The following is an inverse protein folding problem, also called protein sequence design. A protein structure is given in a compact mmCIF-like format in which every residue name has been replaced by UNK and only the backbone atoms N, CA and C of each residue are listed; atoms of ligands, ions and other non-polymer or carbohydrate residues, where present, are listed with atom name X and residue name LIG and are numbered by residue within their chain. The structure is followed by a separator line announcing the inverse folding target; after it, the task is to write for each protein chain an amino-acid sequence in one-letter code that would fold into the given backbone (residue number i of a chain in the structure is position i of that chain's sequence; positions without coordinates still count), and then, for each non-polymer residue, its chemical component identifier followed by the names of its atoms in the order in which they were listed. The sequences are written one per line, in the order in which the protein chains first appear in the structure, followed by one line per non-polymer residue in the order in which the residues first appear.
data_IF_922196067075
#
_entry.id   IF_922196067075
#
_cell.length_a   1.000
_cell.length_b   1.000
_cell.length_c   1.000
_cell.angle_alpha   90.00
_cell.angle_beta   90.00
_cell.angle_gamma   90.00
#
_symmetry.space_group_name_H-M   'P 1'
#
loop_
_entity.id
_entity.type
_entity.pdbx_description
1 polymer ?
#
# COMPACT_ATOMS: atom_id res chain seq x y z
N UNK A 1 -23.23 -10.22 60.36
CA UNK A 1 -23.82 -11.26 59.22
C UNK A 1 -23.81 -10.61 58.65
N UNK A 2 -23.36 -10.37 57.51
CA UNK A 2 -24.15 -10.02 55.81
C UNK A 2 -24.99 -10.88 55.67
N UNK A 3 -26.10 -10.67 54.82
CA UNK A 3 -27.44 -11.47 54.66
C UNK A 3 -26.77 -11.59 53.11
N UNK A 4 -27.30 -13.56 52.52
CA UNK A 4 -26.93 -13.03 51.04
C UNK A 4 -28.01 -12.71 50.07
N UNK A 5 -27.57 -12.40 48.46
CA UNK A 5 -28.07 -11.57 47.77
C UNK A 5 -29.32 -12.71 47.14
N UNK A 6 -30.42 -12.06 46.35
CA UNK A 6 -31.59 -12.86 45.91
C UNK A 6 -31.31 -13.88 44.34
N UNK A 7 -31.22 -14.97 44.06
CA UNK A 7 -30.99 -15.73 43.16
C UNK A 7 -32.45 -15.69 42.05
N UNK A 8 -31.77 -15.30 40.93
CA UNK A 8 -32.75 -14.77 39.39
C UNK A 8 -33.12 -16.08 38.82
N UNK A 9 -34.21 -16.41 38.61
CA UNK A 9 -34.96 -17.35 38.06
C UNK A 9 -34.92 -17.61 36.65
N UNK A 10 -35.13 -18.94 35.89
CA UNK A 10 -34.54 -18.98 35.11
C UNK A 10 -35.95 -19.17 34.19
N UNK A 11 -36.32 -18.62 33.09
CA UNK A 11 -37.49 -18.88 31.95
C UNK A 11 -37.17 -20.16 31.53
N UNK A 12 -38.61 -20.69 31.58
CA UNK A 12 -38.99 -22.32 31.30
C UNK A 12 -38.84 -22.52 29.71
N UNK A 13 -38.42 -23.37 28.87
CA UNK A 13 -38.17 -23.94 27.62
C UNK A 13 -39.33 -24.90 27.35
N UNK A 14 -40.31 -24.07 26.52
CA UNK A 14 -41.58 -24.59 25.43
C UNK A 14 -40.96 -25.70 24.64
N UNK A 15 -41.40 -26.71 24.76
CA UNK A 15 -41.62 -28.00 23.69
C UNK A 15 -42.40 -27.29 22.68
N UNK A 16 -42.42 -27.56 21.41
CA UNK A 16 -42.89 -27.94 20.52
C UNK A 16 -43.01 -28.77 19.51
N UNK A 17 -44.20 -30.10 19.65
CA UNK A 17 -43.64 -30.77 18.63
C UNK A 17 -44.12 -30.50 17.42
N UNK A 18 -43.52 -31.07 16.31
CA UNK A 18 -43.81 -30.77 15.03
C UNK A 18 -43.98 -32.79 14.62
N UNK A 19 -45.15 -32.61 13.63
CA UNK A 19 -45.48 -33.59 12.47
C UNK A 19 -44.44 -34.52 11.71
N UNK A 20 -44.49 -35.68 11.76
CA UNK A 20 -43.78 -36.60 11.00
C UNK A 20 -44.32 -36.34 9.23
N UNK A 21 -43.30 -36.00 8.84
CA UNK A 21 -43.27 -36.35 7.20
C UNK A 21 -43.15 -37.37 6.50
N UNK A 22 -43.59 -38.05 5.67
CA UNK A 22 -43.29 -39.31 4.90
C UNK A 22 -42.09 -39.33 3.73
N UNK A 23 -41.48 -40.21 4.54
CA UNK A 23 -40.00 -40.84 3.65
C UNK A 23 -40.57 -40.84 2.40
N UNK A 24 -39.59 -40.13 1.13
CA UNK A 24 -39.58 -40.53 -0.10
C UNK A 24 -38.24 -40.88 -0.68
N UNK A 25 -37.54 -41.81 -1.13
CA UNK A 25 -36.41 -42.16 -1.29
C UNK A 25 -35.59 -41.05 -2.11
N UNK A 26 -34.95 -40.66 -1.88
CA UNK A 26 -34.18 -40.00 -2.54
C UNK A 26 -33.08 -40.23 -3.80
N UNK A 27 -33.06 -40.20 -4.84
CA UNK A 27 -32.02 -40.61 -6.33
C UNK A 27 -30.93 -40.41 -5.85
N UNK A 28 -30.24 -41.45 -6.23
CA UNK A 28 -28.82 -41.56 -6.32
C UNK A 28 -27.80 -40.42 -6.94
N UNK A 29 -26.86 -40.13 -6.32
CA UNK A 29 -26.18 -38.81 -7.21
C UNK A 29 -25.59 -39.26 -8.37
N UNK A 30 -25.70 -38.78 -9.52
CA UNK A 30 -24.95 -38.89 -10.81
C UNK A 30 -23.71 -38.35 -10.43
N UNK A 31 -22.77 -38.99 -10.64
CA UNK A 31 -21.31 -38.77 -10.65
C UNK A 31 -20.99 -37.25 -11.70
N UNK A 32 -20.49 -36.54 -11.00
CA UNK A 32 -20.49 -35.49 -11.50
C UNK A 32 -19.06 -35.34 -12.11
N UNK A 33 -18.34 -35.21 -13.65
CA UNK A 33 -17.16 -35.44 -14.40
C UNK A 33 -16.64 -34.29 -13.37
N UNK A 34 -15.19 -34.35 -13.25
CA UNK A 34 -14.24 -33.42 -12.84
C UNK A 34 -13.95 -32.20 -13.65
N UNK A 35 -14.06 -30.83 -13.32
CA UNK A 35 -13.99 -29.64 -14.14
C UNK A 35 -12.81 -29.88 -14.85
N UNK A 36 -12.25 -29.49 -15.79
CA UNK A 36 -11.56 -29.18 -16.65
C UNK A 36 -10.47 -27.86 -16.34
N UNK A 37 -9.46 -28.25 -16.33
CA UNK A 37 -8.40 -27.05 -16.00
C UNK A 37 -8.40 -25.92 -16.90
N UNK A 38 -8.89 -24.42 -15.89
CA UNK A 38 -9.38 -23.62 -16.40
C UNK A 38 -8.08 -22.58 -17.02
N UNK A 39 -8.01 -21.96 -18.26
CA UNK A 39 -6.86 -21.49 -18.47
C UNK A 39 -6.76 -20.30 -18.01
N UNK A 40 -5.29 -20.29 -17.68
CA UNK A 40 -4.51 -19.41 -16.73
C UNK A 40 -5.07 -18.04 -17.69
N UNK A 41 -5.70 -16.56 -17.20
CA UNK A 41 -5.84 -15.57 -17.85
C UNK A 41 -4.96 -14.79 -17.37
N UNK A 42 -4.44 -14.17 -17.95
CA UNK A 42 -3.29 -12.75 -17.64
C UNK A 42 -3.38 -12.46 -16.36
N UNK A 43 -2.61 -12.63 -15.36
CA UNK A 43 -2.16 -11.92 -14.52
C UNK A 43 -1.17 -11.22 -15.24
N UNK A 44 -1.45 -9.84 -15.14
CA UNK A 44 -0.20 -9.25 -16.19
C UNK A 44 1.07 -9.19 -15.39
N UNK A 45 1.93 -10.34 -16.39
CA UNK A 45 3.18 -10.36 -15.69
C UNK A 45 4.00 -9.41 -15.81
N UNK A 46 4.27 -8.82 -14.19
CA UNK A 46 5.27 -7.67 -13.72
C UNK A 46 6.44 -7.73 -15.16
N UNK A 47 6.54 -6.84 -15.61
CA UNK A 47 7.82 -6.68 -16.52
C UNK A 47 8.98 -6.55 -16.02
N UNK A 48 9.82 -7.44 -15.88
CA UNK A 48 10.99 -7.36 -15.43
C UNK A 48 11.54 -6.24 -16.58
N UNK A 49 12.56 -5.66 -16.00
CA UNK A 49 13.89 -4.75 -17.08
C UNK A 49 14.33 -5.49 -17.62
N UNK A 50 14.89 -4.54 -18.73
CA UNK A 50 16.04 -5.40 -19.96
C UNK A 50 16.91 -6.40 -19.17
N UNK A 51 17.54 -6.02 -18.15
CA UNK A 51 18.45 -6.93 -17.33
C UNK A 51 17.78 -8.09 -16.15
N UNK A 52 16.55 -7.96 -16.30
CA UNK A 52 15.93 -8.71 -15.41
C UNK A 52 14.95 -10.08 -15.98
N UNK A 53 14.76 -10.74 -15.55
CA UNK A 53 13.88 -12.38 -15.69
C UNK A 53 12.81 -12.59 -15.15
N UNK A 54 11.84 -12.98 -15.22
CA UNK A 54 10.69 -13.53 -14.19
C UNK A 54 10.55 -14.55 -13.86
N UNK A 55 10.94 -15.39 -12.26
CA UNK A 55 10.99 -16.67 -12.31
C UNK A 55 9.98 -16.46 -10.83
N UNK A 56 9.01 -17.37 -10.82
CA UNK A 56 8.11 -17.79 -9.79
C UNK A 56 7.98 -16.47 -8.68
N UNK A 57 7.60 -15.45 -9.14
CA UNK A 57 7.00 -14.53 -8.34
C UNK A 57 7.62 -12.93 -8.45
N UNK A 58 8.79 -13.20 -8.75
CA UNK A 58 10.25 -12.34 -8.78
C UNK A 58 11.01 -11.98 -9.84
N UNK A 59 11.48 -10.92 -10.28
CA UNK A 59 12.43 -10.85 -10.93
C UNK A 59 13.61 -10.68 -10.74
N UNK A 60 14.78 -11.92 -11.46
CA UNK A 60 16.07 -12.11 -11.01
C UNK A 60 17.25 -11.56 -12.13
N UNK A 61 18.40 -11.57 -11.91
CA UNK A 61 18.79 -11.02 -13.10
C UNK A 61 19.50 -12.36 -13.91
N UNK A 62 19.10 -11.24 -15.28
CA UNK A 62 19.40 -12.79 -16.45
C UNK A 62 20.48 -13.82 -16.12
N UNK A 63 19.98 -15.18 -16.47
CA UNK A 63 20.89 -16.09 -15.77
C UNK A 63 22.24 -16.05 -16.94
N UNK A 64 21.60 -15.49 -18.38
CA UNK A 64 22.23 -14.84 -19.26
C UNK A 64 23.28 -13.78 -19.12
N UNK A 65 23.05 -12.93 -18.39
CA UNK A 65 24.28 -11.95 -17.79
C UNK A 65 24.77 -12.39 -16.53
N UNK A 66 24.49 -13.33 -15.65
CA UNK A 66 25.09 -13.33 -14.60
C UNK A 66 26.32 -14.43 -14.87
N UNK A 67 26.48 -15.22 -16.10
CA UNK A 67 26.88 -16.65 -16.05
C UNK A 67 27.68 -15.85 -17.91
N UNK A 68 27.79 -14.60 -17.96
CA UNK A 68 28.63 -14.32 -18.99
C UNK A 68 27.87 -15.01 -20.21
N UNK A 69 26.66 -15.53 -20.15
CA UNK A 69 25.83 -16.76 -21.41
C UNK A 69 26.76 -17.69 -21.59
N UNK A 70 26.93 -18.42 -20.26
CA UNK A 70 27.85 -20.06 -20.10
C UNK A 70 26.33 -20.40 -19.89
N UNK A 71 25.35 -20.35 -18.97
CA UNK A 71 24.61 -21.29 -18.25
C UNK A 71 23.07 -20.07 -18.45
N UNK A 72 22.51 -19.86 -19.97
CA UNK A 72 21.65 -18.70 -20.14
C UNK A 72 20.06 -19.14 -19.39
N UNK A 73 19.77 -19.99 -19.01
CA UNK A 73 18.32 -20.23 -18.68
C UNK A 73 18.54 -20.16 -16.99
N UNK A 74 16.97 -19.70 -16.27
CA UNK A 74 16.46 -20.23 -14.82
C UNK A 74 16.38 -21.35 -14.36
N UNK A 75 16.40 -22.22 -13.92
CA UNK A 75 15.78 -23.21 -12.98
C UNK A 75 15.29 -22.99 -11.73
N UNK A 76 15.57 -21.95 -10.89
CA UNK A 76 15.44 -21.55 -9.48
C UNK A 76 15.89 -20.80 -9.49
N UNK A 77 15.75 -19.51 -8.22
CA UNK A 77 16.31 -18.52 -7.50
C UNK A 77 18.04 -18.62 -7.93
N UNK A 78 18.55 -19.69 -7.21
CA UNK A 78 20.27 -20.01 -7.14
C UNK A 78 20.83 -20.63 -8.33
N UNK A 79 19.94 -21.34 -9.48
CA UNK A 79 20.12 -22.26 -10.05
C UNK A 79 20.25 -21.50 -11.73
N UNK A 80 21.82 -21.58 -12.62
CA UNK A 80 21.30 -21.39 -13.98
C UNK A 80 21.64 -22.41 -14.39
N UNK A 81 21.48 -22.72 -15.94
CA UNK A 81 21.71 -23.90 -17.00
C UNK A 81 22.34 -23.61 -18.15
N UNK A 82 22.52 -24.81 -18.56
CA UNK A 82 23.31 -24.68 -20.30
C UNK A 82 22.36 -24.79 -21.14
N UNK A 83 21.22 -25.63 -20.87
CA UNK A 83 20.12 -25.81 -21.51
C UNK A 83 19.15 -26.00 -20.54
N UNK A 84 17.06 -25.60 -21.04
CA UNK A 84 16.32 -25.39 -20.42
C UNK A 84 15.80 -26.86 -20.26
N UNK A 85 16.22 -27.62 -20.97
CA UNK A 85 15.37 -29.09 -21.04
C UNK A 85 16.56 -29.96 -20.31
N UNK A 86 17.42 -29.68 -19.43
CA UNK A 86 18.74 -30.89 -19.39
C UNK A 86 19.38 -30.36 -17.84
N UNK A 87 18.88 -29.44 -17.27
CA UNK A 87 19.45 -29.03 -16.34
C UNK A 87 19.69 -29.50 -14.88
N UNK A 88 19.64 -30.92 -14.76
CA UNK A 88 19.99 -31.53 -13.53
C UNK A 88 21.42 -32.13 -14.19
N UNK A 89 21.94 -31.87 -15.35
CA UNK A 89 23.22 -32.51 -15.69
C UNK A 89 24.26 -31.73 -15.61
N UNK A 90 23.65 -30.29 -16.14
CA UNK A 90 24.56 -29.20 -16.75
C UNK A 90 24.23 -27.62 -16.40
N UNK A 91 23.84 -27.74 -15.11
CA UNK A 91 23.53 -27.22 -13.73
C UNK A 91 24.67 -26.54 -13.35
N UNK A 92 24.60 -24.86 -13.19
CA UNK A 92 25.28 -24.10 -12.07
C UNK A 92 24.74 -23.90 -10.80
N UNK A 93 25.15 -24.34 -9.50
CA UNK A 93 24.31 -23.38 -8.72
C UNK A 93 25.28 -22.37 -7.98
N UNK A 94 24.83 -20.96 -7.54
CA UNK A 94 25.43 -20.44 -7.01
C UNK A 94 24.27 -19.78 -6.21
N UNK A 95 24.30 -19.55 -4.57
CA UNK A 95 24.18 -18.38 -3.56
C UNK A 95 23.69 -17.35 -4.38
N UNK A 96 24.66 -16.86 -4.97
CA UNK A 96 24.68 -15.10 -5.56
C UNK A 96 23.76 -14.71 -6.51
N UNK A 97 22.99 -15.97 -7.16
CA UNK A 97 21.95 -15.91 -8.09
C UNK A 97 20.81 -15.80 -7.98
N UNK A 98 20.67 -16.08 -6.76
CA UNK A 98 20.00 -15.86 -5.41
C UNK A 98 19.21 -14.33 -5.04
N UNK A 99 20.31 -13.61 -5.53
CA UNK A 99 20.04 -11.72 -5.30
C UNK A 99 18.82 -11.71 -6.22
N UNK A 100 17.71 -11.43 -5.98
CA UNK A 100 17.03 -10.62 -6.75
C UNK A 100 17.69 -9.57 -7.14
N UNK A 101 16.92 -9.97 -8.78
CA UNK A 101 17.75 -8.68 -9.47
C UNK A 101 17.19 -7.27 -8.50
N UNK A 102 17.54 -6.36 -7.96
CA UNK A 102 16.69 -5.51 -7.35
C UNK A 102 16.64 -4.65 -8.28
N UNK A 103 15.34 -5.11 -9.09
CA UNK A 103 14.53 -5.06 -9.59
C UNK A 103 14.46 -3.79 -10.48
N UNK A 104 15.24 -3.90 -11.44
CA UNK A 104 15.99 -2.09 -11.61
C UNK A 104 15.08 -1.16 -11.62
N UNK A 105 14.69 -0.70 -11.02
CA UNK A 105 13.68 0.59 -10.32
C UNK A 105 12.24 -0.07 -9.84
N UNK A 106 12.04 -1.47 -9.73
CA UNK A 106 10.84 -1.48 -9.56
C UNK A 106 10.48 -1.64 -7.78
N UNK A 107 11.13 -1.20 -6.92
CA UNK A 107 10.91 -0.69 -5.54
C UNK A 107 9.82 0.34 -5.96
N UNK A 108 9.58 0.99 -6.72
CA UNK A 108 8.91 2.22 -6.67
C UNK A 108 10.11 3.77 -6.36
N UNK A 109 11.08 3.28 -6.07
CA UNK A 109 12.21 4.24 -5.12
C UNK A 109 12.25 5.07 -6.60
N UNK A 110 12.42 6.46 -6.59
CA UNK A 110 13.76 7.67 -7.08
C UNK A 110 15.12 7.28 -7.14
N UNK A 111 14.99 7.78 -7.95
CA UNK A 111 16.81 7.80 -8.44
C UNK A 111 17.77 7.83 -7.81
N UNK A 112 17.61 9.26 -6.34
CA UNK A 112 18.32 9.25 -5.49
C UNK A 112 17.96 8.17 -4.26
N UNK A 113 17.17 7.48 -4.62
CA UNK A 113 16.48 6.16 -3.10
C UNK A 113 17.47 4.87 -3.83
N UNK A 114 17.37 3.92 -2.06
CA UNK A 114 17.60 2.60 -1.98
C UNK A 114 16.61 2.10 -1.28
N UNK A 115 16.08 0.73 -1.79
CA UNK A 115 14.91 0.11 -1.04
C UNK A 115 15.53 -1.14 0.33
N UNK A 116 14.50 -0.26 1.62
CA UNK A 116 15.44 -1.53 2.33
C UNK A 116 13.87 -1.73 2.99
N UNK A 117 13.68 -3.03 3.06
CA UNK A 117 12.53 -3.46 4.11
C UNK A 117 11.27 -2.59 3.60
N UNK A 118 10.70 -2.57 2.80
CA UNK A 118 9.91 -2.70 2.21
C UNK A 118 9.56 -0.81 1.88
N UNK A 119 10.53 -0.11 2.28
CA UNK A 119 10.61 1.26 2.35
C UNK A 119 11.82 1.85 0.99
N UNK A 120 11.62 2.97 1.06
CA UNK A 120 12.60 3.98 0.10
C UNK A 120 13.40 4.91 0.91
N UNK A 121 14.18 4.85 1.01
CA UNK A 121 15.58 5.78 1.58
C UNK A 121 16.21 6.24 0.68
N UNK A 122 16.91 7.63 1.33
CA UNK A 122 17.92 8.55 0.52
C UNK A 122 19.36 7.75 0.09
N UNK A 123 19.30 7.30 -0.96
CA UNK A 123 20.60 6.81 -1.20
C UNK A 123 22.13 7.01 -0.33
N UNK A 124 22.46 5.53 0.11
CA UNK A 124 23.32 5.85 1.48
C UNK A 124 24.62 6.77 1.12
N UNK A 125 25.01 6.26 -0.50
CA UNK A 125 26.39 6.60 -1.00
C UNK A 125 25.43 8.18 -0.89
N UNK A 126 24.36 9.12 -1.05
CA UNK A 126 24.00 10.74 -1.60
C UNK A 126 24.30 11.00 0.00
N UNK A 127 23.77 10.28 1.24
CA UNK A 127 23.83 10.82 2.30
C UNK A 127 25.67 10.91 3.14
N UNK A 128 26.38 9.90 2.34
CA UNK A 128 27.69 9.68 3.35
C UNK A 128 28.71 10.21 1.99
N UNK A 129 28.27 11.17 1.17
CA UNK A 129 29.23 11.26 0.08
C UNK A 129 30.30 10.80 -0.74
N UNK A 130 29.57 9.20 -0.55
CA UNK A 130 29.84 8.14 -1.63
C UNK A 130 31.02 7.22 -0.27
N UNK A 131 31.18 8.06 0.80
CA UNK A 131 31.91 7.45 2.13
C UNK A 131 31.51 5.79 2.36
N UNK A 132 30.06 5.94 2.84
CA UNK A 132 29.78 4.04 2.80
C UNK A 132 28.41 4.08 2.11
N UNK A 133 28.71 3.42 1.32
CA UNK A 133 27.47 3.80 0.20
C UNK A 133 26.74 2.60 0.13
N UNK A 134 26.51 1.68 0.92
CA UNK A 134 25.84 0.36 0.60
C UNK A 134 24.58 0.67 2.32
N UNK A 135 23.29 0.37 2.04
CA UNK A 135 22.50 0.33 3.40
C UNK A 135 22.36 -0.95 3.78
N UNK A 136 22.39 -0.79 4.93
CA UNK A 136 21.71 -2.36 6.14
C UNK A 136 20.51 -2.27 6.80
N UNK A 137 20.49 -1.08 7.18
CA UNK A 137 18.95 -0.90 8.05
C UNK A 137 18.68 0.92 7.40
N UNK A 138 17.66 1.25 8.03
CA UNK A 138 16.93 2.22 7.97
C UNK A 138 17.71 3.79 8.47
N UNK A 139 18.71 3.35 9.13
CA UNK A 139 19.95 4.28 9.86
C UNK A 139 21.39 3.86 10.02
N UNK A 140 21.40 2.65 9.27
CA UNK A 140 23.52 2.14 9.01
C UNK A 140 22.92 2.33 7.41
N UNK A 141 24.11 2.78 7.32
CA UNK A 141 25.27 2.83 6.06
C UNK A 141 26.63 1.50 6.29
N UNK A 142 26.84 1.42 5.24
CA UNK A 142 28.18 0.71 5.72
C UNK A 142 29.46 1.22 4.09
N UNK A 143 30.24 0.91 4.47
CA UNK A 143 31.55 0.52 3.66
C UNK A 143 31.70 -0.14 2.37
N UNK A 144 31.45 -1.77 2.87
CA UNK A 144 31.55 -2.44 2.11
C UNK A 144 30.85 -3.64 2.21
N UNK A 145 29.95 -4.42 0.75
CA UNK A 145 28.93 -5.24 0.71
C UNK A 145 29.12 -6.47 1.86
N UNK A 146 28.31 -7.38 2.46
CA UNK A 146 28.20 -8.27 2.62
C UNK A 146 27.90 -7.95 4.10
N UNK A 147 27.07 -8.93 4.68
CA UNK A 147 26.90 -8.74 6.48
C UNK A 147 27.77 -8.86 7.51
N UNK A 148 28.83 -9.71 7.05
CA UNK A 148 29.98 -9.94 8.02
C UNK A 148 30.70 -8.78 7.97
N UNK A 149 30.89 -7.82 6.68
CA UNK A 149 31.52 -6.83 6.58
C UNK A 149 31.32 -5.69 7.60
N UNK A 150 29.79 -5.55 7.62
CA UNK A 150 29.18 -4.43 8.01
C UNK A 150 29.13 -4.53 9.83
N UNK A 151 29.27 -5.60 10.29
CA UNK A 151 29.17 -5.58 11.22
C UNK A 151 30.12 -5.39 12.12
N UNK A 152 31.78 -4.82 11.30
CA UNK A 152 32.66 -4.31 12.02
C UNK A 152 32.46 -2.82 11.43
N UNK A 153 32.80 -2.25 13.09
CA UNK A 153 32.28 -0.86 13.36
C UNK A 153 32.87 0.06 12.67
N UNK A 154 34.67 -0.17 12.25
CA UNK A 154 34.91 0.57 10.96
C UNK A 154 33.80 1.09 9.67
N UNK A 155 33.62 -0.05 9.59
CA UNK A 155 32.49 0.12 7.95
C UNK A 155 31.26 0.18 8.08
N UNK A 156 30.69 0.96 9.49
CA UNK A 156 29.24 0.75 9.52
C UNK A 156 29.13 2.57 10.31
N UNK A 157 28.35 3.25 9.68
CA UNK A 157 27.96 4.66 9.96
C UNK A 157 26.40 4.40 10.34
N UNK A 158 26.28 4.92 11.53
CA UNK A 158 25.07 5.08 12.48
C UNK A 158 24.38 6.29 12.32
N UNK A 159 23.69 7.18 11.79
CA UNK A 159 23.15 8.23 11.85
C UNK A 159 21.28 8.47 11.65
N UNK A 160 21.14 9.20 12.89
CA UNK A 160 19.55 9.64 13.09
C UNK A 160 18.89 10.13 11.51
N UNK A 161 20.18 11.28 10.83
CA UNK A 161 19.82 11.44 9.36
C UNK A 161 19.43 10.21 8.44
N UNK A 162 20.06 9.27 8.26
CA UNK A 162 20.32 8.45 7.44
C UNK A 162 18.51 7.70 7.05
N UNK A 163 17.53 8.41 8.46
CA UNK A 163 16.07 7.35 8.24
C UNK A 163 15.68 8.83 7.55
N UNK A 164 15.81 8.62 6.08
CA UNK A 164 14.93 9.80 5.01
C UNK A 164 14.81 9.18 3.96
N UNK A 165 13.44 9.42 3.43
CA UNK A 165 12.90 8.94 2.33
C UNK A 165 14.25 10.06 1.45
N UNK A 166 14.01 9.02 0.03
CA UNK A 166 15.38 9.75 -0.72
C UNK A 166 14.85 10.47 -1.80
N UNK A 167 13.18 10.41 -1.65
CA UNK A 167 12.79 11.48 -2.61
C UNK A 167 11.47 10.73 -3.52
N UNK A 168 10.37 9.85 -2.70
CA UNK A 168 9.35 11.45 -2.91
C UNK A 168 9.59 12.04 -0.78
N UNK A 169 10.24 12.95 -1.16
CA UNK A 169 9.69 14.07 -0.43
C UNK A 169 8.22 14.56 -1.24
N UNK A 170 7.44 14.77 -0.21
CA UNK A 170 6.08 14.80 -0.88
C UNK A 170 6.00 15.63 -1.44
N UNK A 171 5.26 16.09 -2.87
CA UNK A 171 5.07 16.82 -3.94
C UNK A 171 5.42 18.53 -3.43
N UNK A 172 5.35 19.51 -4.43
CA UNK A 172 5.49 20.71 -4.12
C UNK A 172 4.41 21.01 -3.39
N UNK A 173 3.42 20.66 -3.14
CA UNK A 173 2.22 20.78 -2.76
C UNK A 173 1.60 20.04 -1.39
N UNK A 174 2.65 19.27 -0.48
CA UNK A 174 3.12 17.87 -0.31
C UNK A 174 3.83 18.61 1.17
N UNK A 175 3.65 18.00 2.47
CA UNK A 175 5.14 18.30 3.50
C UNK A 175 4.73 16.82 4.06
N UNK A 176 5.94 16.73 4.96
CA UNK A 176 6.16 15.22 5.44
C UNK A 176 5.69 15.17 6.76
N UNK A 177 5.02 14.57 7.82
CA UNK A 177 4.92 14.71 9.39
C UNK A 177 5.18 12.99 9.70
N UNK A 178 5.79 12.23 10.22
CA UNK A 178 5.96 11.24 10.88
C UNK A 178 5.64 10.22 9.98
N UNK A 179 6.94 10.13 8.69
CA UNK A 179 6.64 9.29 8.06
C UNK A 179 5.28 9.18 6.88
N UNK A 180 4.60 9.86 7.11
CA UNK A 180 3.54 10.32 5.87
C UNK A 180 3.58 11.64 5.03
N UNK A 181 3.23 11.89 4.06
CA UNK A 181 3.11 13.09 3.14
C UNK A 181 1.46 13.60 3.64
N UNK A 182 1.07 14.78 3.26
CA UNK A 182 0.31 15.69 4.17
C UNK A 182 -0.12 16.77 2.92
N UNK A 183 -0.91 17.11 2.53
CA UNK A 183 -0.90 18.63 2.29
C UNK A 183 -0.45 19.32 2.92
N UNK A 184 0.17 20.47 2.20
CA UNK A 184 0.92 21.31 3.02
C UNK A 184 -0.32 22.21 3.55
N UNK A 185 -0.13 22.78 5.56
CA UNK A 185 -1.03 23.30 5.46
C UNK A 185 -1.02 24.82 4.77
N UNK A 186 0.00 25.07 4.38
CA UNK A 186 0.02 26.94 3.54
C UNK A 186 -0.97 26.73 2.44
N UNK A 187 -1.33 25.50 1.94
CA UNK A 187 -1.95 25.49 0.60
C UNK A 187 -3.51 24.84 1.36
N UNK A 188 -3.64 24.10 2.33
CA UNK A 188 -4.94 24.00 2.97
C UNK A 188 -5.58 25.62 4.19
N UNK A 189 -4.58 26.16 4.25
CA UNK A 189 -5.30 27.35 4.75
C UNK A 189 -4.93 28.76 4.50
N UNK A 190 -4.57 28.72 2.61
CA UNK A 190 -4.25 29.49 1.96
C UNK A 190 -3.19 30.37 2.31
N UNK A 191 -2.02 29.88 3.15
CA UNK A 191 -1.13 30.82 3.77
C UNK A 191 -1.13 31.04 5.12
N UNK A 192 -2.49 31.12 5.89
CA UNK A 192 -2.39 31.93 7.37
C UNK A 192 -1.82 31.21 8.28
N UNK A 193 -2.30 29.69 8.34
CA UNK A 193 -1.19 28.75 9.28
C UNK A 193 -0.36 27.80 8.42
N UNK A 194 1.10 28.26 8.13
CA UNK A 194 1.93 27.54 7.22
C UNK A 194 2.53 26.70 8.10
N UNK A 195 2.78 25.90 8.86
CA UNK A 195 3.17 24.85 9.48
C UNK A 195 2.45 24.10 10.28
N UNK A 196 2.84 22.26 9.67
CA UNK A 196 2.55 22.00 10.28
C UNK A 196 2.92 21.45 11.68
N UNK A 197 1.98 20.85 12.82
CA UNK A 197 2.28 19.98 13.97
C UNK A 197 1.72 18.62 14.39
N UNK A 198 0.50 18.53 13.45
CA UNK A 198 -0.20 16.90 13.34
C UNK A 198 -0.94 16.96 11.80
N UNK A 199 -1.89 15.93 12.03
CA UNK A 199 -2.08 14.93 11.04
C UNK A 199 -3.65 16.26 10.35
N UNK A 200 -4.14 16.36 11.64
CA UNK A 200 -5.53 17.79 11.49
C UNK A 200 -4.77 18.85 12.24
N UNK A 201 -3.38 19.32 12.58
CA UNK A 201 -3.46 20.41 13.15
C UNK A 201 -2.02 21.25 12.53
N UNK A 202 -2.50 22.43 12.13
CA UNK A 202 -1.46 23.29 11.48
C UNK A 202 -1.66 24.77 12.29
N UNK A 203 -0.69 25.55 12.23
CA UNK A 203 -0.52 26.88 12.88
C UNK A 203 0.45 27.43 12.23
N UNK A 204 0.82 28.84 12.88
CA UNK A 204 1.52 30.11 12.68
C UNK A 204 2.74 30.29 13.01
N UNK A 205 2.71 29.54 13.81
CA UNK A 205 4.74 29.82 14.27
C UNK A 205 5.00 28.16 14.87
N UNK A 206 6.77 28.23 14.58
CA UNK A 206 7.39 27.08 14.89
C UNK A 206 6.93 26.20 15.96
N UNK A 207 6.89 26.41 17.09
CA UNK A 207 6.00 26.38 18.21
C UNK A 207 4.49 26.02 18.66
N UNK A 208 4.11 24.94 17.80
CA UNK A 208 2.21 24.99 17.85
C UNK A 208 1.55 24.97 19.67
N UNK A 209 2.49 25.78 20.81
CA UNK A 209 2.23 25.76 22.08
C UNK A 209 1.07 25.96 22.35
N UNK A 210 0.84 27.40 21.49
CA UNK A 210 -0.24 28.29 22.37
C UNK A 210 -1.51 27.60 21.33
N UNK A 211 -2.84 27.72 21.72
CA UNK A 211 -4.31 27.64 21.56
C UNK A 211 -4.36 28.66 20.44
N UNK A 212 -3.94 29.85 20.30
CA UNK A 212 -4.53 30.82 19.76
C UNK A 212 -3.97 30.49 18.27
N UNK A 213 -2.34 30.51 18.27
CA UNK A 213 -1.44 29.87 16.93
C UNK A 213 -2.10 28.37 16.45
N UNK A 214 -2.93 27.71 17.22
CA UNK A 214 -3.13 26.56 15.83
C UNK A 214 -4.85 26.66 15.65
N UNK A 215 -4.41 26.00 14.32
CA UNK A 215 -6.45 25.25 13.66
C UNK A 215 -6.32 24.05 13.63
N UNK A 216 -7.39 23.56 14.04
CA UNK A 216 -7.47 22.05 14.15
C UNK A 216 -8.65 21.58 13.19
N UNK A 217 -8.43 20.87 12.03
CA UNK A 217 -9.48 20.33 10.75
C UNK A 217 -9.10 19.16 10.55
N UNK A 218 -10.61 18.67 10.83
CA UNK A 218 -10.37 17.24 10.48
C UNK A 218 -9.63 16.88 9.06
N UNK A 219 -10.58 17.38 8.60
CA UNK A 219 -10.45 17.67 6.87
C UNK A 219 -8.41 18.12 6.09
N UNK A 220 -7.85 18.62 7.72
CA UNK A 220 -6.19 19.11 7.09
C UNK A 220 -5.40 17.41 6.94
N UNK A 221 -6.10 16.15 7.34
CA UNK A 221 -5.80 15.12 7.35
C UNK A 221 -5.94 14.44 6.03
N UNK A 222 -5.56 15.04 4.84
CA UNK A 222 -5.39 14.76 3.72
C UNK A 222 -3.98 14.41 3.23
N UNK A 223 -3.87 13.26 2.67
CA UNK A 223 -2.56 12.92 1.79
C UNK A 223 -1.80 14.17 0.78
N UNK A 224 -0.63 14.14 0.74
CA UNK A 224 -0.19 14.70 -0.01
C UNK A 224 0.14 14.53 -1.57
N UNK A 225 0.18 13.25 -1.51
CA UNK A 225 0.99 12.70 -2.64
C UNK A 225 0.70 10.86 -2.70
N UNK A 226 0.42 10.61 -1.65
CA UNK A 226 -0.18 9.13 -1.20
C UNK A 226 -1.49 9.55 -1.91
N UNK A 227 -2.16 10.14 -2.24
CA UNK A 227 -3.44 10.91 -2.69
C UNK A 227 -4.31 9.48 -3.35
N UNK A 228 -5.30 8.76 -2.61
CA UNK A 228 -5.99 7.48 -3.35
C UNK A 228 -5.83 8.57 -4.83
N UNK A 229 -6.14 7.70 -6.01
CA UNK A 229 -6.79 8.35 -7.58
C UNK A 229 -7.88 8.63 -7.81
N UNK A 230 -7.79 9.90 -8.64
CA UNK A 230 -9.09 10.51 -8.48
C UNK A 230 -10.20 9.74 -8.68
N UNK A 231 -11.31 10.01 -7.78
CA UNK A 231 -12.50 9.34 -7.22
C UNK A 231 -12.14 8.13 -6.11
N UNK A 232 -10.66 8.02 -5.76
CA UNK A 232 -10.63 7.49 -4.55
C UNK A 232 -10.79 8.28 -3.59
N UNK A 233 -11.10 8.03 -2.03
CA UNK A 233 -10.49 8.64 -0.74
C UNK A 233 -9.95 7.89 0.17
N UNK A 234 -8.79 8.78 1.02
CA UNK A 234 -8.30 7.74 2.27
C UNK A 234 -8.43 7.47 3.43
N UNK A 235 -8.76 6.41 3.88
CA UNK A 235 -9.66 5.98 5.01
C UNK A 235 -8.89 4.76 5.37
N UNK A 236 -8.18 5.14 6.90
CA UNK A 236 -7.13 4.00 7.73
C UNK A 236 -6.24 3.68 6.84
N UNK A 237 -5.00 4.78 6.07
CA UNK A 237 -4.13 4.97 5.61
C UNK A 237 -4.21 3.80 4.17
N UNK A 238 -5.85 3.36 4.06
CA UNK A 238 -5.66 2.94 2.53
C UNK A 238 -6.64 3.43 1.68
N UNK A 239 -6.38 3.15 0.12
CA UNK A 239 -7.20 3.89 -0.56
C UNK A 239 -8.43 3.06 -1.02
N UNK A 240 -9.84 3.79 -1.13
CA UNK A 240 -10.98 3.02 -1.20
C UNK A 240 -11.77 3.83 -2.66
N UNK A 241 -12.74 3.35 -3.35
CA UNK A 241 -13.17 4.14 -4.19
C UNK A 241 -14.29 4.92 -2.79
N UNK A 242 -14.04 5.94 -3.70
CA UNK A 242 -15.18 7.26 -2.68
C UNK A 242 -16.35 7.30 -2.77
N UNK A 243 -16.87 7.47 -1.44
CA UNK A 243 -17.96 7.10 -0.93
C UNK A 243 -19.43 7.61 -1.81
N UNK A 244 -19.13 8.71 -2.43
CA UNK A 244 -19.79 9.89 -3.50
C UNK A 244 -19.72 9.18 -4.35
N UNK A 245 -18.88 8.09 -4.97
CA UNK A 245 -18.91 7.40 -6.22
C UNK A 245 -19.58 6.17 -6.17
N UNK A 246 -19.34 5.57 -4.85
CA UNK A 246 -20.27 4.22 -4.65
C UNK A 246 -21.33 4.34 -4.42
N UNK A 247 -22.07 5.24 -4.23
CA UNK A 247 -23.34 5.66 -3.89
C UNK A 247 -24.21 6.79 -4.67
N UNK A 248 -23.08 7.37 -5.59
CA UNK A 248 -23.78 8.41 -6.64
C UNK A 248 -24.44 9.44 -5.64
N UNK A 249 -23.44 9.98 -4.63
CA UNK A 249 -23.50 11.35 -4.18
C UNK A 249 -24.56 11.37 -2.82
N UNK A 250 -25.53 9.69 -2.37
CA UNK A 250 -26.53 9.68 -1.67
C UNK A 250 -26.03 9.85 0.03
N UNK A 251 -24.89 9.41 -0.18
CA UNK A 251 -24.04 8.78 0.74
C UNK A 251 -22.40 9.43 1.08
N UNK A 252 -22.20 10.98 0.99
CA UNK A 252 -20.86 10.97 0.40
C UNK A 252 -19.38 11.23 1.36
N UNK A 253 -20.10 10.42 2.78
CA UNK A 253 -18.81 10.68 3.76
C UNK A 253 -18.66 9.41 4.25
N UNK A 254 -17.50 8.64 4.37
CA UNK A 254 -17.08 7.47 4.66
C UNK A 254 -16.91 7.43 6.44
N UNK A 255 -17.65 6.69 7.13
CA UNK A 255 -17.31 6.70 8.45
C UNK A 255 -16.70 4.77 8.67
N UNK A 256 -16.38 4.24 8.03
CA UNK A 256 -15.57 2.82 8.16
C UNK A 256 -15.19 2.53 7.21
N UNK A 257 -14.56 1.49 6.80
CA UNK A 257 -13.97 0.81 5.67
C UNK A 257 -15.47 0.53 5.07
N UNK A 258 -16.39 -0.46 5.25
CA UNK A 258 -17.07 -0.78 4.28
C UNK A 258 -18.16 0.27 4.41
N UNK A 259 -18.63 1.59 5.34
CA UNK A 259 -19.84 2.34 5.85
C UNK A 259 -19.57 3.75 4.93
N UNK A 260 -20.38 3.89 4.73
CA UNK A 260 -20.41 5.21 4.04
C UNK A 260 -21.53 6.11 4.84
N UNK A 261 -21.68 7.40 5.02
CA UNK A 261 -22.72 8.19 5.44
C UNK A 261 -23.49 9.43 4.67
N UNK A 262 -25.19 9.56 4.81
CA UNK A 262 -25.43 10.54 4.06
C UNK A 262 -25.19 12.22 4.79
N UNK A 263 -24.74 12.15 6.02
CA UNK A 263 -25.01 13.77 6.46
C UNK A 263 -22.99 14.65 5.74
N UNK A 264 -22.63 15.27 5.33
CA UNK A 264 -21.75 15.87 5.14
C UNK A 264 -20.49 15.66 6.51
N UNK A 265 -20.92 15.90 7.98
CA UNK A 265 -20.06 15.91 8.58
C UNK A 265 -20.19 14.21 9.30
N UNK A 266 -19.00 13.98 9.75
CA UNK A 266 -19.25 12.48 10.28
C UNK A 266 -19.53 12.37 11.37
N UNK A 267 -19.71 13.75 12.49
CA UNK A 267 -20.35 13.80 14.14
C UNK A 267 -21.51 13.39 13.81
N UNK A 268 -22.58 13.51 12.28
CA UNK A 268 -23.37 13.90 12.49
C UNK A 268 -24.18 12.42 12.09
N UNK A 269 -23.46 11.52 11.59
CA UNK A 269 -23.16 9.91 11.13
C UNK A 269 -24.15 8.87 12.47
N UNK A 270 -24.15 9.48 13.69
CA UNK A 270 -24.45 9.16 14.64
C UNK A 270 -25.68 8.10 14.74
N UNK A 271 -26.48 8.43 13.72
CA UNK A 271 -28.09 8.12 13.49
C UNK A 271 -28.03 7.16 12.26
N UNK A 272 -28.61 5.51 13.05
CA UNK A 272 -28.58 4.37 11.93
C UNK A 272 -29.49 5.09 11.13
N UNK A 273 -30.12 5.58 10.70
CA UNK A 273 -30.80 5.41 9.41
C UNK A 273 -30.01 6.35 8.36
N UNK A 274 -28.67 6.94 9.06
CA UNK A 274 -27.97 7.82 7.64
C UNK A 274 -26.57 7.18 7.32
N UNK A 275 -26.37 5.67 7.45
CA UNK A 275 -25.81 5.28 7.29
C UNK A 275 -26.05 3.97 6.39
N UNK A 276 -24.74 3.89 5.68
CA UNK A 276 -25.03 2.32 4.68
C UNK A 276 -23.91 1.78 4.25
N UNK A 277 -24.08 0.16 4.88
CA UNK A 277 -23.04 -0.47 4.71
C UNK A 277 -22.90 -1.38 3.50
N UNK A 278 -22.15 -1.55 2.83
CA UNK A 278 -22.14 -2.73 2.03
C UNK A 278 -20.64 -3.45 2.16
N UNK A 279 -20.15 -4.56 1.55
CA UNK A 279 -19.08 -4.89 2.12
C UNK A 279 -18.33 -4.37 0.38
N UNK A 280 -18.87 -4.29 -0.28
CA UNK A 280 -17.92 -4.44 -1.55
C UNK A 280 -17.35 -2.53 -1.44
N UNK A 281 -17.88 -1.96 -0.43
CA UNK A 281 -17.14 -0.67 -0.59
C UNK A 281 -15.71 -0.17 0.28
N UNK A 282 -15.35 -1.71 1.09
CA UNK A 282 -14.47 -2.18 1.10
C UNK A 282 -13.26 -2.84 0.71
N UNK A 283 -13.88 -3.01 -0.51
CA UNK A 283 -12.63 -3.53 -1.45
C UNK A 283 -11.23 -2.60 -1.46
N UNK A 284 -10.57 -2.26 -1.23
CA UNK A 284 -9.34 -1.17 -1.66
C UNK A 284 -8.90 -1.53 -2.83
N UNK A 285 -8.45 -0.54 -3.13
CA UNK A 285 -7.53 -0.70 -4.91
C UNK A 285 -6.39 -0.98 -4.55
N UNK A 286 -5.87 -0.88 -3.13
CA UNK A 286 -4.35 -1.50 -3.04
C UNK A 286 -3.83 -0.65 -1.96
N UNK A 287 -2.06 -0.68 -1.63
CA UNK A 287 -1.80 0.24 -0.75
C UNK A 287 -1.60 1.60 -1.68
N UNK A 288 -1.76 2.67 -1.01
CA UNK A 288 -2.13 3.80 -1.68
C UNK A 288 -0.48 4.47 -2.87
N UNK A 289 0.39 3.60 -2.51
CA UNK A 289 1.82 4.08 -2.98
C UNK A 289 2.14 3.33 -4.54
N UNK A 290 1.11 3.79 -5.51
CA UNK A 290 1.51 3.80 -6.69
C UNK A 290 1.23 5.16 -7.04
N UNK A 291 2.38 5.92 -7.48
CA UNK A 291 2.46 6.97 -9.02
C UNK A 291 1.63 6.65 -9.49
N UNK A 292 0.22 7.30 -9.50
CA UNK A 292 -0.52 7.87 -10.81
C UNK A 292 0.17 8.30 -11.99
N UNK A 293 1.42 7.55 -12.71
CA UNK A 293 1.53 8.40 -14.03
C UNK A 293 0.26 8.86 -14.99
N UNK A 294 -0.19 9.89 -15.45
CA UNK A 294 -1.07 10.23 -16.20
C UNK A 294 -0.53 10.66 -17.36
N UNK A 295 -1.03 9.84 -18.06
CA UNK A 295 -0.51 9.87 -19.65
C UNK A 295 -1.17 11.20 -19.93
N UNK A 296 -0.56 12.64 -20.87
CA UNK A 296 -1.15 13.42 -21.25
C UNK A 296 -2.61 13.44 -22.14
N UNK A 297 -4.15 13.45 -21.56
CA UNK A 297 -5.02 13.54 -22.23
C UNK A 297 -5.57 14.66 -22.98
N UNK A 298 -5.55 14.50 -24.43
CA UNK A 298 -6.11 15.28 -25.39
C UNK A 298 -6.75 16.49 -24.65
N UNK A 299 -6.84 17.93 -24.98
CA UNK A 299 -8.04 18.84 -24.70
C UNK A 299 -9.60 18.20 -24.89
N UNK A 300 -10.43 18.33 -24.16
CA UNK A 300 -11.70 17.93 -24.54
C UNK A 300 -12.61 19.49 -24.86
N UNK A 301 -12.93 19.35 -26.10
CA UNK A 301 -13.14 20.80 -27.02
C UNK A 301 -14.45 21.29 -25.92
N UNK A 302 -14.50 22.84 -25.67
CA UNK A 302 -15.41 23.30 -25.14
C UNK A 302 -17.31 23.34 -25.50
N UNK A 303 -18.27 22.41 -24.89
CA UNK A 303 -19.56 23.06 -25.13
C UNK A 303 -19.71 24.54 -25.03
N UNK A 304 -20.08 24.80 -26.63
CA UNK A 304 -20.77 26.13 -25.95
C UNK A 304 -21.83 26.24 -25.37
N UNK A 305 -21.84 27.67 -25.00
CA UNK A 305 -23.18 27.67 -23.61
C UNK A 305 -24.25 28.90 -25.02
N UNK A 306 -25.72 27.64 -25.25
CA UNK A 306 -26.22 28.75 -25.71
C UNK A 306 -27.56 29.46 -24.88
N UNK A 307 -27.32 30.72 -24.71
CA UNK A 307 -27.84 31.87 -25.13
C UNK A 307 -29.27 31.93 -24.75
N UNK A 308 -30.55 31.23 -23.83
CA UNK A 308 -31.86 31.85 -24.53
C UNK A 308 -31.92 33.24 -24.29
N UNK A 309 -32.87 33.94 -25.63
CA UNK A 309 -33.68 35.01 -25.49
C UNK A 309 -34.83 34.80 -25.36
#
# INVERSE_FOLDING_TARGET
APTPPPQRARPAEGGGHLPEGEDTPAPAPASTPAPAPHPAEDASAAECDERGEFHAGFCYTKCAILTNKKYPYRLNSITCCKNSSRCAVEGMVNPDFGEIASPARSSGCGPDEEYQNGLCFKACGLLTDGEYPYRTDHRTCCRKTGVWQCHLPHNRKRSRYFNVGGGGGCSKDAELLGHFCYKRCSILTDGKYPKRSGPSTCCTRKHCSSPNNRLMRVEFNVGGDIGCPKNEELHASRCYKSCSSLTNGSYPTRVAVATCCKEEDASACGRHNTLWTDLRFGESSGPGNQPVHVPAGKPVPKLASESSA
#
